data_IF_921329642278
#
_entry.id   IF_921329642278
#
_cell.length_a   1.000
_cell.length_b   1.000
_cell.length_c   1.000
_cell.angle_alpha   90.00
_cell.angle_beta   90.00
_cell.angle_gamma   90.00
#
_symmetry.space_group_name_H-M   'P 1'
#
loop_
_entity.id
_entity.type
_entity.pdbx_description
1 polymer ?
2 polymer ?
3 water ?
#
# COMPACT_ATOMS: atom_id res chain seq x y z
N UNK A 5 -9.77 3.95 18.36
CA UNK A 5 -8.77 4.62 17.54
C UNK A 5 -7.37 4.37 18.09
N UNK A 6 -6.48 3.95 17.21
CA UNK A 6 -5.07 3.76 17.55
C UNK A 6 -4.24 4.71 16.68
N UNK A 7 -3.47 5.56 17.34
CA UNK A 7 -2.69 6.59 16.68
C UNK A 7 -1.20 6.23 16.69
N UNK A 8 -0.50 6.54 15.60
CA UNK A 8 0.96 6.51 15.60
C UNK A 8 1.46 7.94 15.38
N UNK A 9 2.59 8.27 16.00
CA UNK A 9 3.03 9.66 16.03
C UNK A 9 3.37 10.20 14.65
N UNK A 10 3.95 9.38 13.78
CA UNK A 10 4.36 9.84 12.46
C UNK A 10 3.85 8.92 11.38
N UNK A 11 3.73 9.43 10.17
CA UNK A 11 3.34 8.64 9.02
C UNK A 11 4.60 8.20 8.24
N UNK A 12 5.55 9.12 8.14
CA UNK A 12 6.84 8.89 7.52
C UNK A 12 7.95 9.52 8.34
N UNK A 13 9.10 8.89 8.32
CA UNK A 13 10.27 9.38 9.03
C UNK A 13 11.48 9.18 8.17
N UNK A 14 12.33 10.20 8.09
CA UNK A 14 13.68 10.07 7.53
C UNK A 14 14.68 10.35 8.64
N UNK A 15 15.51 9.35 8.94
CA UNK A 15 16.46 9.49 10.03
C UNK A 15 17.84 9.04 9.58
N UNK A 16 18.86 9.57 10.23
CA UNK A 16 20.23 9.17 9.93
C UNK A 16 20.70 7.99 10.79
N UNK A 17 21.56 7.16 10.20
CA UNK A 17 22.26 6.12 10.94
C UNK A 17 22.88 6.70 12.22
N UNK A 18 22.72 6.01 13.34
CA UNK A 18 23.28 6.46 14.60
C UNK A 18 22.38 7.35 15.44
N UNK A 19 21.31 7.87 14.86
CA UNK A 19 20.39 8.71 15.61
C UNK A 19 19.43 7.89 16.46
N UNK A 20 18.99 8.48 17.59
CA UNK A 20 18.00 7.87 18.47
C UNK A 20 16.60 8.24 17.99
N UNK A 21 15.79 7.21 17.74
CA UNK A 21 14.50 7.40 17.11
C UNK A 21 13.37 6.89 17.99
N UNK A 22 12.29 7.67 18.07
CA UNK A 22 11.13 7.30 18.85
C UNK A 22 9.91 7.19 17.96
N UNK A 23 9.15 6.11 18.14
CA UNK A 23 7.84 5.99 17.52
C UNK A 23 6.81 5.82 18.63
N UNK A 24 5.77 6.65 18.62
CA UNK A 24 4.75 6.53 19.67
C UNK A 24 3.49 5.83 19.15
N UNK A 25 2.96 4.91 19.94
CA UNK A 25 1.65 4.34 19.71
C UNK A 25 0.72 4.85 20.82
N UNK A 26 -0.42 5.45 20.48
CA UNK A 26 -1.29 6.02 21.50
C UNK A 26 -2.72 5.53 21.33
N UNK A 27 -3.34 5.10 22.42
CA UNK A 27 -4.76 4.78 22.42
C UNK A 27 -5.38 5.26 23.75
N UNK A 28 -6.61 5.77 23.67
CA UNK A 28 -7.34 6.24 24.85
C UNK A 28 -8.51 5.32 25.20
N UNK A 29 -8.42 4.05 24.82
CA UNK A 29 -9.49 3.10 25.09
C UNK A 29 -9.26 2.35 26.39
N UNK A 30 -8.23 2.74 27.13
CA UNK A 30 -7.84 2.09 28.37
C UNK A 30 -7.47 0.62 28.13
N UNK A 31 -6.98 0.33 26.93
CA UNK A 31 -6.55 -1.03 26.63
C UNK A 31 -5.32 -1.40 27.42
N UNK A 32 -5.32 -2.61 27.97
CA UNK A 32 -4.19 -3.12 28.70
C UNK A 32 -3.02 -3.53 27.80
N UNK A 33 -3.35 -4.17 26.67
CA UNK A 33 -2.34 -4.74 25.77
C UNK A 33 -1.94 -3.78 24.66
N UNK A 34 -0.63 -3.60 24.48
CA UNK A 34 -0.13 -2.88 23.31
C UNK A 34 1.05 -3.64 22.66
N UNK A 35 1.17 -3.48 21.34
CA UNK A 35 2.05 -4.30 20.49
C UNK A 35 2.77 -3.44 19.48
N UNK A 36 4.05 -3.76 19.21
CA UNK A 36 4.79 -3.20 18.07
C UNK A 36 5.27 -4.29 17.12
N UNK A 37 4.94 -4.12 15.84
CA UNK A 37 5.32 -5.01 14.73
C UNK A 37 6.09 -4.23 13.67
N UNK A 38 6.86 -4.95 12.85
CA UNK A 38 7.33 -4.36 11.58
C UNK A 38 6.95 -5.28 10.43
N UNK A 39 6.84 -4.70 9.24
CA UNK A 39 6.34 -5.40 8.06
C UNK A 39 7.30 -5.17 6.91
N UNK A 40 7.80 -6.27 6.34
CA UNK A 40 8.81 -6.23 5.30
C UNK A 40 8.45 -7.17 4.15
N UNK A 41 8.89 -6.84 2.93
CA UNK A 41 8.64 -7.74 1.79
C UNK A 41 9.17 -9.16 2.03
N UNK A 42 8.30 -10.14 1.80
CA UNK A 42 8.70 -11.54 1.88
C UNK A 42 8.75 -12.07 3.29
N UNK A 43 8.67 -11.17 4.28
CA UNK A 43 8.84 -11.57 5.67
C UNK A 43 7.57 -11.35 6.47
N UNK A 44 6.55 -10.78 5.84
CA UNK A 44 5.27 -10.60 6.47
C UNK A 44 5.32 -9.65 7.66
N UNK A 45 4.49 -9.94 8.65
CA UNK A 45 4.25 -9.07 9.78
C UNK A 45 4.85 -9.71 11.01
N UNK A 46 5.88 -9.08 11.58
CA UNK A 46 6.68 -9.69 12.64
C UNK A 46 6.62 -8.89 13.92
N UNK A 47 6.44 -9.60 15.03
CA UNK A 47 6.28 -9.01 16.35
C UNK A 47 7.61 -8.65 16.99
N UNK A 48 7.78 -7.37 17.32
CA UNK A 48 8.98 -6.84 17.93
C UNK A 48 8.96 -6.92 19.46
N UNK A 49 7.89 -6.40 20.05
CA UNK A 49 7.76 -6.21 21.51
C UNK A 49 6.28 -6.04 21.82
N UNK A 50 5.86 -6.42 23.03
CA UNK A 50 4.51 -6.09 23.46
C UNK A 50 4.49 -5.82 24.96
N UNK A 51 3.32 -5.46 25.45
CA UNK A 51 3.15 -4.96 26.81
C UNK A 51 1.74 -5.29 27.26
N UNK A 52 1.63 -6.05 28.36
CA UNK A 52 0.31 -6.48 28.84
C UNK A 52 -0.34 -5.48 29.78
N UNK A 53 0.43 -4.50 30.23
CA UNK A 53 -0.08 -3.45 31.12
C UNK A 53 0.98 -2.37 31.33
N UNK A 54 0.58 -1.30 32.01
CA UNK A 54 1.51 -0.24 32.42
C UNK A 54 2.81 -0.80 33.01
N UNK A 55 3.93 -0.28 32.52
CA UNK A 55 5.28 -0.63 32.98
C UNK A 55 5.65 -2.09 32.78
N UNK A 56 4.86 -2.83 32.00
CA UNK A 56 5.18 -4.21 31.64
C UNK A 56 5.70 -4.26 30.22
N UNK A 57 6.65 -5.14 29.94
CA UNK A 57 7.12 -5.36 28.58
C UNK A 57 7.60 -6.80 28.39
N UNK A 58 7.44 -7.31 27.18
CA UNK A 58 7.97 -8.63 26.87
C UNK A 58 8.45 -8.66 25.43
N UNK A 59 9.65 -9.18 25.23
CA UNK A 59 10.22 -9.28 23.89
C UNK A 59 9.36 -10.14 22.97
N UNK A 60 9.24 -9.71 21.72
CA UNK A 60 8.51 -10.46 20.72
C UNK A 60 9.44 -11.42 20.01
N UNK A 61 9.12 -11.74 18.75
CA UNK A 61 9.94 -12.65 17.97
C UNK A 61 11.24 -12.01 17.47
N UNK A 62 11.22 -10.70 17.21
CA UNK A 62 12.41 -10.01 16.71
C UNK A 62 12.72 -8.71 17.48
N UNK A 63 13.06 -8.83 18.77
CA UNK A 63 13.32 -7.67 19.62
C UNK A 63 14.69 -7.00 19.41
N UNK A 64 15.60 -7.70 18.73
CA UNK A 64 16.97 -7.22 18.60
C UNK A 64 17.03 -5.82 17.97
N UNK A 65 17.72 -4.89 18.63
CA UNK A 65 17.90 -3.54 18.12
C UNK A 65 16.84 -2.56 18.62
N UNK A 66 15.86 -3.09 19.33
CA UNK A 66 14.75 -2.26 19.80
C UNK A 66 14.64 -2.29 21.32
N UNK A 67 14.00 -1.26 21.85
CA UNK A 67 13.55 -1.27 23.24
C UNK A 67 12.20 -0.58 23.28
N UNK A 68 11.50 -0.65 24.40
CA UNK A 68 10.19 -0.02 24.52
C UNK A 68 10.00 0.61 25.88
N UNK A 69 9.02 1.50 25.99
CA UNK A 69 8.58 1.97 27.30
C UNK A 69 7.06 2.06 27.36
N UNK A 70 6.52 1.80 28.55
CA UNK A 70 5.09 1.87 28.84
C UNK A 70 4.86 2.57 30.20
N UNK A 71 5.24 3.83 30.30
CA UNK A 71 5.07 4.60 31.53
C UNK A 71 3.61 4.93 31.81
N UNK A 72 2.85 5.16 30.74
CA UNK A 72 1.43 5.46 30.84
C UNK A 72 0.64 4.40 30.09
N UNK A 73 -0.59 4.12 30.53
CA UNK A 73 -1.39 3.10 29.89
C UNK A 73 -1.66 3.41 28.41
N UNK A 74 -1.86 4.67 28.11
CA UNK A 74 -2.28 5.09 26.79
C UNK A 74 -1.18 5.03 25.71
N UNK A 75 0.08 4.90 26.12
CA UNK A 75 1.19 5.11 25.20
C UNK A 75 2.22 3.99 25.28
N UNK A 76 2.58 3.45 24.12
CA UNK A 76 3.62 2.43 24.02
C UNK A 76 4.67 2.97 23.07
N UNK A 77 5.83 3.29 23.62
CA UNK A 77 6.91 3.89 22.86
C UNK A 77 7.87 2.83 22.34
N UNK A 78 8.18 2.89 21.05
CA UNK A 78 9.21 2.07 20.42
C UNK A 78 10.47 2.90 20.29
N UNK A 79 11.59 2.35 20.73
CA UNK A 79 12.83 3.10 20.83
C UNK A 79 13.93 2.40 20.05
N UNK A 80 14.54 3.16 19.15
CA UNK A 80 15.72 2.73 18.40
C UNK A 80 16.89 3.55 18.92
N UNK A 81 17.70 2.98 19.80
CA UNK A 81 18.74 3.75 20.48
C UNK A 81 19.77 4.27 19.48
N UNK A 82 20.01 3.50 18.42
CA UNK A 82 20.98 3.87 17.42
C UNK A 82 20.54 3.29 16.08
N UNK A 83 19.82 4.12 15.32
CA UNK A 83 19.19 3.67 14.09
C UNK A 83 20.19 3.10 13.08
N UNK A 84 19.79 2.02 12.43
CA UNK A 84 20.59 1.45 11.37
C UNK A 84 19.72 1.25 10.14
N UNK A 85 20.34 1.12 8.97
CA UNK A 85 19.59 1.07 7.73
C UNK A 85 18.70 -0.16 7.65
N UNK A 86 19.06 -1.21 8.37
CA UNK A 86 18.26 -2.44 8.38
C UNK A 86 16.95 -2.25 9.15
N UNK A 87 16.82 -1.11 9.83
CA UNK A 87 15.59 -0.81 10.56
C UNK A 87 14.61 0.00 9.69
N UNK A 88 15.00 0.25 8.44
CA UNK A 88 14.07 0.77 7.45
C UNK A 88 12.93 -0.23 7.29
N UNK A 89 11.70 0.22 7.53
CA UNK A 89 10.56 -0.69 7.52
C UNK A 89 9.25 0.06 7.66
N UNK A 90 8.17 -0.71 7.61
CA UNK A 90 6.85 -0.24 7.97
C UNK A 90 6.55 -0.72 9.39
N UNK A 91 6.35 0.20 10.31
CA UNK A 91 6.09 -0.13 11.71
C UNK A 91 4.62 0.00 12.03
N UNK A 92 4.04 -1.04 12.64
CA UNK A 92 2.62 -1.09 12.94
C UNK A 92 2.40 -1.44 14.39
N UNK A 93 1.65 -0.60 15.09
CA UNK A 93 1.34 -0.92 16.47
C UNK A 93 -0.11 -1.37 16.58
N UNK A 94 -0.45 -1.99 17.71
CA UNK A 94 -1.80 -2.40 17.96
C UNK A 94 -2.09 -2.39 19.46
N UNK A 95 -3.36 -2.50 19.80
CA UNK A 95 -3.76 -2.63 21.20
C UNK A 95 -4.96 -3.56 21.31
N UNK A 96 -5.16 -4.10 22.51
CA UNK A 96 -6.33 -4.93 22.77
C UNK A 96 -6.66 -4.94 24.26
N UNK A 97 -7.92 -5.21 24.55
CA UNK A 97 -8.41 -5.31 25.93
C UNK A 97 -8.04 -6.67 26.51
N UNK A 98 -7.76 -6.71 27.82
CA UNK A 98 -7.29 -7.94 28.45
C UNK A 98 -8.25 -9.13 28.28
N UNK A 99 -9.56 -8.86 28.35
CA UNK A 99 -10.55 -9.93 28.20
C UNK A 99 -10.86 -10.25 26.74
N UNK A 100 -10.28 -9.45 25.84
CA UNK A 100 -10.46 -9.68 24.41
C UNK A 100 -9.10 -9.54 23.72
N UNK A 101 -8.10 -10.24 24.25
CA UNK A 101 -6.72 -10.00 23.84
C UNK A 101 -6.44 -10.29 22.38
N UNK A 102 -7.16 -11.27 21.84
CA UNK A 102 -7.04 -11.72 20.45
C UNK A 102 -7.69 -10.78 19.43
N UNK A 103 -8.36 -9.74 19.90
CA UNK A 103 -8.95 -8.76 18.99
C UNK A 103 -8.07 -7.50 19.05
N UNK A 104 -7.09 -7.46 18.16
CA UNK A 104 -6.13 -6.36 18.11
C UNK A 104 -6.57 -5.31 17.12
N UNK A 105 -6.52 -4.06 17.56
CA UNK A 105 -6.84 -2.92 16.72
C UNK A 105 -5.53 -2.25 16.37
N UNK A 106 -5.27 -2.16 15.07
CA UNK A 106 -4.00 -1.64 14.58
C UNK A 106 -4.01 -0.15 14.29
N UNK A 107 -2.86 0.48 14.51
CA UNK A 107 -2.61 1.84 14.04
C UNK A 107 -2.46 1.89 12.54
N UNK A 108 -2.29 3.11 11.98
CA UNK A 108 -2.24 3.31 10.52
C UNK A 108 -0.89 2.98 9.87
N UNK A 109 0.16 2.81 10.67
CA UNK A 109 1.47 2.52 10.10
C UNK A 109 2.38 3.73 10.05
N UNK A 110 3.66 3.46 10.25
CA UNK A 110 4.72 4.47 10.12
C UNK A 110 5.84 3.94 9.24
N UNK A 111 6.09 4.61 8.11
CA UNK A 111 7.25 4.27 7.29
C UNK A 111 8.50 4.96 7.82
N UNK A 112 9.43 4.17 8.33
CA UNK A 112 10.72 4.72 8.75
C UNK A 112 11.79 4.35 7.74
N UNK A 113 12.49 5.36 7.22
CA UNK A 113 13.64 5.14 6.38
C UNK A 113 14.89 5.71 7.04
N UNK A 114 15.85 4.83 7.29
CA UNK A 114 17.13 5.21 7.90
C UNK A 114 18.17 5.28 6.79
N UNK A 115 18.87 6.41 6.71
CA UNK A 115 19.87 6.62 5.67
C UNK A 115 21.24 6.88 6.30
N UNK A 116 22.31 6.42 5.65
CA UNK A 116 23.65 6.72 6.15
C UNK A 116 23.96 8.21 6.11
N UNK A 117 23.31 8.90 5.17
CA UNK A 117 23.66 10.23 4.75
C UNK A 117 22.41 10.83 4.16
N UNK A 118 22.25 12.15 4.19
CA UNK A 118 21.08 12.79 3.56
C UNK A 118 21.38 13.31 2.15
N UNK A 119 22.57 13.04 1.62
CA UNK A 119 23.01 13.63 0.34
C UNK A 119 22.07 13.32 -0.82
N UNK A 120 21.48 12.12 -0.81
CA UNK A 120 20.73 11.65 -1.97
C UNK A 120 19.21 11.82 -1.84
N UNK A 121 18.77 12.60 -0.86
CA UNK A 121 17.34 12.88 -0.70
C UNK A 121 16.91 13.91 -1.73
N UNK A 122 15.84 13.59 -2.44
CA UNK A 122 15.31 14.42 -3.53
C UNK A 122 13.79 14.46 -3.47
N UNK A 123 13.21 15.65 -3.66
CA UNK A 123 11.74 15.71 -3.81
C UNK A 123 11.32 15.25 -5.21
N UNK A 124 10.04 14.92 -5.40
CA UNK A 124 9.57 14.57 -6.74
C UNK A 124 9.46 15.77 -7.63
N UNK A 125 9.70 15.58 -8.93
CA UNK A 125 9.17 16.48 -9.94
C UNK A 125 7.87 15.88 -10.41
N UNK A 126 6.95 16.72 -10.85
CA UNK A 126 5.61 16.25 -11.17
C UNK A 126 5.20 16.79 -12.53
N UNK A 127 4.57 15.94 -13.33
CA UNK A 127 4.07 16.36 -14.64
C UNK A 127 2.76 15.68 -14.97
N UNK A 128 1.86 16.45 -15.59
CA UNK A 128 0.57 15.97 -16.05
C UNK A 128 0.58 15.93 -17.57
N UNK A 129 0.18 14.78 -18.09
CA UNK A 129 0.09 14.48 -19.51
C UNK A 129 -1.37 14.47 -19.90
N UNK A 130 -1.69 15.27 -20.92
CA UNK A 130 -3.06 15.53 -21.34
C UNK A 130 -3.61 14.37 -22.16
N UNK A 131 -4.92 14.12 -22.07
CA UNK A 131 -5.54 13.00 -22.78
C UNK A 131 -5.30 13.00 -24.28
N UNK A 132 -5.14 11.82 -24.85
CA UNK A 132 -5.01 11.64 -26.29
C UNK A 132 -6.30 11.94 -27.02
N UNK A 133 -6.20 12.67 -28.14
CA UNK A 133 -7.35 12.96 -28.97
C UNK A 133 -7.92 11.67 -29.56
N UNK A 134 -7.04 10.69 -29.80
CA UNK A 134 -7.46 9.39 -30.32
C UNK A 134 -8.33 8.64 -29.29
N UNK A 135 -7.95 8.72 -28.02
CA UNK A 135 -8.79 8.13 -26.98
C UNK A 135 -10.13 8.85 -26.89
N UNK A 136 -10.12 10.17 -26.88
CA UNK A 136 -11.35 10.95 -26.83
C UNK A 136 -12.30 10.58 -27.97
N UNK A 137 -11.76 10.49 -29.18
CA UNK A 137 -12.55 10.15 -30.35
C UNK A 137 -13.10 8.73 -30.27
N UNK A 138 -12.25 7.79 -29.86
CA UNK A 138 -12.63 6.39 -29.92
C UNK A 138 -13.54 5.94 -28.78
N UNK A 139 -13.39 6.54 -27.60
CA UNK A 139 -14.06 6.03 -26.40
C UNK A 139 -14.98 7.04 -25.71
N UNK A 140 -14.87 8.31 -26.10
CA UNK A 140 -15.55 9.42 -25.41
C UNK A 140 -15.16 9.52 -23.93
N UNK A 141 -13.98 8.98 -23.62
CA UNK A 141 -13.38 9.14 -22.31
C UNK A 141 -12.02 9.78 -22.49
N UNK A 142 -11.48 10.27 -21.39
CA UNK A 142 -10.23 11.02 -21.43
C UNK A 142 -9.39 10.70 -20.19
N UNK A 143 -8.25 10.09 -20.44
CA UNK A 143 -7.36 9.70 -19.36
C UNK A 143 -6.18 10.67 -19.27
N UNK A 144 -6.08 11.33 -18.13
CA UNK A 144 -4.92 12.12 -17.74
C UNK A 144 -3.92 11.21 -17.05
N UNK A 145 -2.63 11.43 -17.30
CA UNK A 145 -1.62 10.67 -16.59
C UNK A 145 -0.72 11.62 -15.82
N UNK A 146 -0.37 11.27 -14.59
CA UNK A 146 0.58 12.03 -13.79
C UNK A 146 1.82 11.17 -13.57
N UNK A 147 3.00 11.80 -13.70
CA UNK A 147 4.25 11.16 -13.30
C UNK A 147 4.91 11.97 -12.20
N UNK A 148 5.21 11.28 -11.10
CA UNK A 148 6.09 11.82 -10.06
C UNK A 148 7.44 11.15 -10.25
N UNK A 149 8.49 11.94 -10.48
CA UNK A 149 9.79 11.37 -10.85
C UNK A 149 10.91 11.92 -9.98
N UNK A 150 11.98 11.12 -9.88
CA UNK A 150 13.22 11.56 -9.29
C UNK A 150 13.20 11.72 -7.79
N UNK A 151 12.26 11.09 -7.08
CA UNK A 151 12.23 11.27 -5.63
C UNK A 151 13.00 10.19 -4.88
N UNK A 152 13.50 10.56 -3.71
CA UNK A 152 14.21 9.63 -2.82
C UNK A 152 14.20 10.18 -1.41
N UNK A 153 13.87 9.34 -0.42
CA UNK A 153 13.44 7.95 -0.50
C UNK A 153 11.99 7.82 -1.01
N UNK A 154 11.44 6.61 -0.97
CA UNK A 154 10.11 6.32 -1.51
C UNK A 154 9.05 6.78 -0.51
N UNK A 155 8.88 8.10 -0.43
CA UNK A 155 8.03 8.75 0.56
C UNK A 155 7.07 9.73 -0.09
N UNK A 156 6.18 9.23 -0.96
CA UNK A 156 5.21 10.13 -1.55
C UNK A 156 3.79 9.61 -1.40
N UNK A 157 2.85 10.55 -1.42
CA UNK A 157 1.43 10.27 -1.53
C UNK A 157 0.87 11.15 -2.63
N UNK A 158 0.31 10.52 -3.67
CA UNK A 158 -0.21 11.23 -4.82
C UNK A 158 -1.73 11.29 -4.76
N UNK A 159 -2.31 12.44 -5.10
CA UNK A 159 -3.75 12.64 -5.12
C UNK A 159 -4.14 13.49 -6.32
N UNK A 160 -5.39 13.36 -6.75
CA UNK A 160 -5.92 14.19 -7.81
C UNK A 160 -6.96 15.17 -7.28
N UNK A 161 -6.93 16.39 -7.79
CA UNK A 161 -7.82 17.45 -7.37
C UNK A 161 -8.49 18.04 -8.58
N UNK A 162 -9.82 18.05 -8.59
CA UNK A 162 -10.54 18.65 -9.70
C UNK A 162 -11.31 19.81 -9.14
N UNK A 163 -11.06 20.99 -9.71
CA UNK A 163 -11.68 22.24 -9.25
C UNK A 163 -11.55 22.42 -7.73
N UNK A 164 -10.36 22.11 -7.22
CA UNK A 164 -10.04 22.33 -5.83
C UNK A 164 -10.52 21.27 -4.87
N UNK A 165 -11.20 20.23 -5.38
CA UNK A 165 -11.68 19.16 -4.48
C UNK A 165 -11.07 17.81 -4.87
N UNK A 166 -10.65 17.04 -3.87
CA UNK A 166 -9.99 15.76 -4.15
C UNK A 166 -10.97 14.77 -4.76
N UNK A 167 -10.51 14.01 -5.74
CA UNK A 167 -11.37 13.01 -6.39
C UNK A 167 -10.77 11.61 -6.22
N UNK A 168 -11.65 10.60 -6.22
CA UNK A 168 -11.22 9.22 -6.07
C UNK A 168 -11.75 8.34 -7.18
N UNK A 169 -12.95 8.65 -7.66
CA UNK A 169 -13.53 7.89 -8.76
C UNK A 169 -12.69 8.13 -10.01
N UNK A 170 -12.45 7.06 -10.77
CA UNK A 170 -11.71 7.18 -12.00
C UNK A 170 -10.21 7.26 -11.84
N UNK A 171 -9.72 7.01 -10.63
CA UNK A 171 -8.29 7.13 -10.32
C UNK A 171 -7.64 5.76 -10.12
N UNK A 172 -6.42 5.61 -10.64
CA UNK A 172 -5.59 4.51 -10.15
C UNK A 172 -4.13 4.91 -10.12
N UNK A 173 -3.53 4.73 -8.97
CA UNK A 173 -2.14 5.07 -8.74
C UNK A 173 -1.37 3.79 -8.53
N UNK A 174 -0.20 3.68 -9.16
CA UNK A 174 0.64 2.50 -8.98
C UNK A 174 0.82 2.15 -7.50
N UNK A 175 0.59 0.87 -7.15
CA UNK A 175 0.88 0.43 -5.77
C UNK A 175 2.35 0.54 -5.40
N UNK A 176 3.23 0.32 -6.37
CA UNK A 176 4.66 0.32 -6.14
C UNK A 176 5.34 1.27 -7.12
N UNK A 177 6.38 1.97 -6.68
CA UNK A 177 7.21 2.81 -7.55
C UNK A 177 8.18 1.99 -8.39
N UNK A 178 8.71 2.59 -9.44
CA UNK A 178 9.77 1.99 -10.25
C UNK A 178 11.08 2.67 -9.88
N UNK A 179 12.18 1.92 -9.96
CA UNK A 179 13.49 2.52 -9.81
C UNK A 179 13.93 3.12 -11.12
N UNK A 180 14.33 4.38 -11.11
CA UNK A 180 14.82 5.04 -12.31
C UNK A 180 16.17 4.51 -12.80
N UNK A 181 16.97 4.00 -11.86
CA UNK A 181 18.25 3.37 -12.19
C UNK A 181 18.33 2.07 -11.41
N UNK A 182 17.77 0.99 -11.97
CA UNK A 182 17.53 -0.25 -11.21
C UNK A 182 18.79 -0.90 -10.65
N UNK A 183 19.95 -0.61 -11.23
CA UNK A 183 21.19 -1.22 -10.77
C UNK A 183 21.79 -0.48 -9.58
N UNK A 184 21.39 0.77 -9.39
CA UNK A 184 21.97 1.62 -8.35
C UNK A 184 21.26 1.44 -7.02
N UNK A 185 22.03 1.33 -5.95
CA UNK A 185 21.46 1.05 -4.64
C UNK A 185 20.57 2.16 -4.09
N UNK A 186 20.91 3.42 -4.38
CA UNK A 186 20.10 4.54 -3.90
C UNK A 186 19.43 5.22 -5.07
N UNK A 187 19.01 4.40 -6.03
CA UNK A 187 18.23 4.88 -7.15
C UNK A 187 17.04 5.74 -6.72
N UNK A 188 16.86 6.84 -7.42
CA UNK A 188 15.65 7.62 -7.25
C UNK A 188 14.45 6.86 -7.84
N UNK A 189 13.25 7.31 -7.49
CA UNK A 189 12.03 6.56 -7.81
C UNK A 189 11.11 7.34 -8.73
N UNK A 190 10.23 6.59 -9.40
CA UNK A 190 9.15 7.18 -10.20
C UNK A 190 7.84 6.46 -9.90
N UNK A 191 6.73 7.19 -9.99
CA UNK A 191 5.40 6.68 -9.70
C UNK A 191 4.42 7.30 -10.69
N UNK A 192 3.48 6.51 -11.22
CA UNK A 192 2.48 7.07 -12.14
C UNK A 192 1.08 6.91 -11.59
N UNK A 193 0.20 7.78 -12.08
CA UNK A 193 -1.22 7.69 -11.74
C UNK A 193 -2.04 8.08 -12.94
N UNK A 194 -3.28 7.59 -12.97
CA UNK A 194 -4.23 7.93 -14.00
C UNK A 194 -5.50 8.50 -13.38
N UNK A 195 -6.07 9.50 -14.03
CA UNK A 195 -7.42 9.98 -13.74
C UNK A 195 -8.20 9.96 -15.04
N UNK A 196 -9.30 9.21 -15.06
CA UNK A 196 -10.09 9.14 -16.28
C UNK A 196 -11.44 9.79 -16.06
N UNK A 197 -11.78 10.70 -16.96
CA UNK A 197 -13.04 11.45 -16.90
C UNK A 197 -13.76 11.33 -18.24
N UNK A 198 -15.02 11.73 -18.32
CA UNK A 198 -15.71 11.79 -19.60
C UNK A 198 -15.02 12.81 -20.50
N UNK A 199 -15.01 12.55 -21.80
CA UNK A 199 -14.38 13.48 -22.73
C UNK A 199 -14.98 14.88 -22.63
N UNK A 200 -16.30 14.99 -22.50
CA UNK A 200 -16.89 16.33 -22.47
C UNK A 200 -16.46 17.11 -21.23
N UNK A 201 -16.16 16.40 -20.14
CA UNK A 201 -15.70 17.05 -18.92
C UNK A 201 -14.28 17.61 -19.11
N UNK A 202 -13.40 16.84 -19.74
CA UNK A 202 -12.07 17.31 -20.10
C UNK A 202 -12.12 18.49 -21.07
N UNK A 203 -13.12 18.48 -21.95
CA UNK A 203 -13.22 19.52 -23.00
C UNK A 203 -13.70 20.89 -22.51
N UNK A 204 -13.94 21.01 -21.21
CA UNK A 204 -14.38 22.26 -20.61
C UNK A 204 -13.19 23.05 -20.04
N UNK A 205 -12.87 24.22 -20.63
CA UNK A 205 -11.71 24.98 -20.15
C UNK A 205 -11.87 25.53 -18.72
N UNK A 206 -13.07 25.49 -18.17
CA UNK A 206 -13.28 25.94 -16.80
C UNK A 206 -12.89 24.86 -15.78
N UNK A 207 -12.67 23.64 -16.25
CA UNK A 207 -12.29 22.57 -15.32
C UNK A 207 -10.78 22.51 -15.10
N UNK A 208 -10.39 22.48 -13.83
CA UNK A 208 -8.99 22.48 -13.39
C UNK A 208 -8.60 21.12 -12.83
N UNK A 209 -7.54 20.54 -13.36
CA UNK A 209 -7.07 19.20 -12.98
C UNK A 209 -5.69 19.30 -12.37
N UNK A 210 -5.52 18.85 -11.15
CA UNK A 210 -4.20 18.92 -10.49
C UNK A 210 -3.79 17.58 -9.96
N UNK A 211 -2.56 17.19 -10.26
CA UNK A 211 -1.91 16.05 -9.65
C UNK A 211 -1.02 16.58 -8.57
N UNK A 212 -1.29 16.18 -7.33
CA UNK A 212 -0.68 16.73 -6.15
C UNK A 212 0.13 15.65 -5.46
N UNK A 213 1.40 15.92 -5.20
CA UNK A 213 2.27 14.92 -4.61
C UNK A 213 2.88 15.44 -3.31
N UNK A 214 2.46 14.81 -2.22
CA UNK A 214 3.03 15.04 -0.90
C UNK A 214 4.31 14.24 -0.77
N UNK A 215 5.41 14.92 -0.43
CA UNK A 215 6.69 14.28 -0.19
C UNK A 215 7.06 14.47 1.27
N UNK A 216 7.47 13.37 1.89
CA UNK A 216 7.92 13.39 3.29
C UNK A 216 9.43 13.29 3.30
N UNK A 217 10.05 14.44 3.58
CA UNK A 217 11.49 14.57 3.46
C UNK A 217 12.14 15.10 4.72
N UNK A 218 13.01 16.09 4.57
CA UNK A 218 13.78 16.64 5.69
C UNK A 218 12.98 17.64 6.51
N UNK A 219 13.44 17.88 7.74
CA UNK A 219 12.80 18.85 8.64
C UNK A 219 13.81 19.93 8.99
N UNK A 220 13.40 20.88 9.83
CA UNK A 220 14.26 22.02 10.12
C UNK A 220 15.51 21.59 10.87
N UNK A 221 15.45 20.48 11.59
CA UNK A 221 16.62 20.06 12.37
C UNK A 221 17.67 19.29 11.55
N UNK A 222 17.33 18.93 10.32
CA UNK A 222 18.30 18.30 9.42
C UNK A 222 19.20 19.37 8.78
N UNK A 223 20.50 19.12 8.72
CA UNK A 223 21.40 20.05 8.07
C UNK A 223 21.37 19.89 6.55
N UNK A 224 21.69 20.98 5.87
CA UNK A 224 21.73 20.97 4.42
C UNK A 224 22.85 21.89 3.98
N UNK A 225 23.75 21.38 3.14
CA UNK A 225 24.91 22.16 2.70
C UNK A 225 25.02 22.30 1.18
N UNK A 226 24.23 21.54 0.42
CA UNK A 226 24.29 21.61 -1.04
C UNK A 226 23.63 22.89 -1.59
N UNK A 227 23.98 23.24 -2.83
CA UNK A 227 23.42 24.42 -3.47
C UNK A 227 21.93 24.24 -3.78
N UNK A 228 21.54 23.04 -4.20
CA UNK A 228 20.12 22.81 -4.52
C UNK A 228 19.24 22.94 -3.29
N UNK A 229 17.98 23.28 -3.51
CA UNK A 229 17.03 23.49 -2.43
C UNK A 229 16.97 22.31 -1.48
N UNK A 230 16.94 22.62 -0.19
CA UNK A 230 16.82 21.59 0.83
C UNK A 230 15.54 20.79 0.59
N UNK A 231 15.67 19.44 0.50
CA UNK A 231 14.52 18.61 0.17
C UNK A 231 13.63 18.34 1.37
N UNK A 232 12.99 19.39 1.86
CA UNK A 232 12.09 19.31 2.98
C UNK A 232 10.76 18.66 2.59
N UNK A 233 10.03 18.21 3.60
CA UNK A 233 8.64 17.81 3.43
C UNK A 233 7.93 18.91 2.67
N UNK A 234 7.19 18.55 1.61
CA UNK A 234 6.64 19.57 0.72
C UNK A 234 5.58 18.98 -0.18
N UNK A 235 4.78 19.85 -0.78
CA UNK A 235 3.76 19.44 -1.73
C UNK A 235 4.12 20.00 -3.09
N UNK A 236 4.34 19.10 -4.05
CA UNK A 236 4.70 19.50 -5.41
C UNK A 236 3.58 19.08 -6.34
N UNK A 237 3.12 19.95 -7.24
CA UNK A 237 1.98 19.60 -8.09
C UNK A 237 2.21 19.98 -9.54
N UNK A 238 1.45 19.35 -10.43
CA UNK A 238 1.37 19.78 -11.81
C UNK A 238 -0.11 19.81 -12.18
N UNK A 239 -0.45 20.57 -13.21
CA UNK A 239 -1.85 20.81 -13.47
C UNK A 239 -2.12 21.10 -14.91
N UNK A 240 -3.39 20.94 -15.29
CA UNK A 240 -3.85 21.30 -16.63
C UNK A 240 -5.29 21.79 -16.52
N UNK A 241 -5.64 22.80 -17.31
CA UNK A 241 -7.04 23.15 -17.49
C UNK A 241 -7.58 22.37 -18.69
N UNK A 242 -8.87 22.13 -18.68
CA UNK A 242 -9.52 21.46 -19.79
C UNK A 242 -9.36 22.22 -21.09
N UNK A 243 -9.50 21.52 -22.21
CA UNK A 243 -9.32 22.14 -23.52
C UNK A 243 -10.33 21.67 -24.55
N UNK A 244 -10.85 22.64 -25.30
CA UNK A 244 -11.73 22.34 -26.41
C UNK A 244 -10.93 22.15 -27.68
N UNK B 3 0.43 -21.04 20.76
CA UNK B 3 -0.17 -21.10 19.43
C UNK B 3 0.16 -22.40 18.72
N UNK B 4 -0.64 -22.73 17.71
CA UNK B 4 -0.31 -23.80 16.79
C UNK B 4 0.14 -23.21 15.46
N UNK B 5 1.10 -23.87 14.81
CA UNK B 5 1.66 -23.40 13.56
C UNK B 5 0.62 -23.47 12.45
N UNK B 6 0.48 -22.40 11.67
CA UNK B 6 -0.40 -22.45 10.52
C UNK B 6 0.34 -22.36 9.18
N UNK B 7 -0.23 -23.06 8.22
CA UNK B 7 0.31 -23.15 6.89
C UNK B 7 -0.79 -22.77 5.89
N UNK B 8 -0.52 -21.79 5.05
CA UNK B 8 -1.52 -21.37 4.07
C UNK B 8 -0.80 -20.98 2.77
N UNK B 9 -1.54 -20.94 1.64
CA UNK B 9 -0.89 -20.59 0.36
C UNK B 9 -0.28 -19.20 0.40
N UNK B 10 0.81 -18.97 -0.33
CA UNK B 10 1.45 -17.66 -0.31
C UNK B 10 0.59 -16.62 -1.00
N UNK B 11 -0.12 -17.03 -2.04
CA UNK B 11 -0.85 -16.08 -2.86
C UNK B 11 -1.95 -16.79 -3.63
N UNK B 12 -2.96 -16.03 -4.03
CA UNK B 12 -4.16 -16.53 -4.71
C UNK B 12 -4.66 -15.46 -5.67
N UNK B 13 -5.25 -15.90 -6.78
CA UNK B 13 -5.85 -15.01 -7.77
C UNK B 13 -7.36 -15.27 -7.85
N UNK B 14 -8.14 -14.27 -8.28
CA UNK B 14 -9.59 -14.38 -8.35
C UNK B 14 -10.15 -13.27 -9.24
N UNK B 15 -11.44 -13.37 -9.58
CA UNK B 15 -12.17 -12.35 -10.31
C UNK B 15 -13.27 -11.78 -9.42
N UNK B 16 -13.52 -10.49 -9.60
CA UNK B 16 -14.66 -9.85 -8.97
C UNK B 16 -15.95 -10.65 -9.19
N UNK B 17 -16.72 -10.83 -8.13
CA UNK B 17 -17.99 -11.50 -8.24
C UNK B 17 -17.97 -12.96 -7.84
N UNK B 18 -16.79 -13.56 -7.77
CA UNK B 18 -16.71 -14.95 -7.38
C UNK B 18 -16.56 -15.16 -5.87
N UNK B 19 -16.86 -16.37 -5.43
CA UNK B 19 -16.53 -16.78 -4.08
C UNK B 19 -15.06 -17.15 -4.03
N UNK B 20 -14.35 -16.69 -3.00
CA UNK B 20 -12.94 -17.04 -2.83
C UNK B 20 -12.81 -17.95 -1.60
N UNK B 21 -12.05 -19.02 -1.73
CA UNK B 21 -11.83 -19.94 -0.64
C UNK B 21 -10.33 -20.07 -0.32
N UNK B 22 -9.97 -19.79 0.92
CA UNK B 22 -8.59 -19.88 1.36
C UNK B 22 -8.48 -20.93 2.45
N UNK B 23 -7.66 -21.95 2.21
CA UNK B 23 -7.53 -23.03 3.17
C UNK B 23 -6.27 -22.88 3.99
N UNK B 24 -6.42 -23.11 5.28
CA UNK B 24 -5.33 -23.01 6.24
C UNK B 24 -5.17 -24.35 6.93
N UNK B 25 -3.91 -24.79 7.07
CA UNK B 25 -3.60 -26.09 7.67
C UNK B 25 -3.02 -25.85 9.07
N UNK B 26 -3.53 -26.58 10.06
CA UNK B 26 -3.05 -26.42 11.44
C UNK B 26 -3.22 -27.73 12.17
N UNK B 27 -2.39 -28.70 11.82
CA UNK B 27 -2.65 -30.06 12.28
C UNK B 27 -2.26 -30.31 13.73
N UNK B 28 -1.55 -29.40 14.36
CA UNK B 28 -1.21 -29.55 15.78
C UNK B 28 -2.10 -28.75 16.71
N UNK B 29 -3.26 -28.32 16.20
CA UNK B 29 -4.21 -27.56 17.01
C UNK B 29 -4.59 -28.33 18.26
N UNK B 30 -4.69 -27.60 19.37
CA UNK B 30 -4.99 -28.18 20.69
C UNK B 30 -6.40 -27.79 21.16
N UNK B 31 -6.85 -28.41 22.24
CA UNK B 31 -8.23 -28.30 22.71
C UNK B 31 -8.69 -26.87 22.93
N UNK B 32 -7.84 -26.04 23.51
CA UNK B 32 -8.27 -24.70 23.89
C UNK B 32 -7.91 -23.66 22.82
N UNK B 33 -7.44 -24.11 21.66
CA UNK B 33 -7.16 -23.21 20.53
C UNK B 33 -8.41 -22.84 19.74
N UNK B 34 -8.45 -21.59 19.30
CA UNK B 34 -9.44 -21.09 18.37
C UNK B 34 -8.75 -20.67 17.08
N UNK B 35 -9.56 -20.64 16.02
CA UNK B 35 -9.10 -20.29 14.68
C UNK B 35 -9.56 -18.87 14.36
N UNK B 36 -8.61 -17.98 14.10
CA UNK B 36 -8.91 -16.56 13.88
C UNK B 36 -8.35 -16.09 12.55
N UNK B 37 -9.11 -15.29 11.81
CA UNK B 37 -8.58 -14.69 10.60
C UNK B 37 -8.64 -13.17 10.67
N UNK B 38 -7.55 -12.60 10.14
CA UNK B 38 -7.40 -11.16 9.94
C UNK B 38 -7.25 -10.83 8.44
N UNK B 39 -7.65 -9.61 8.10
CA UNK B 39 -7.61 -9.09 6.74
C UNK B 39 -6.86 -7.78 6.72
N UNK B 40 -5.89 -7.66 5.81
CA UNK B 40 -5.06 -6.46 5.75
C UNK B 40 -5.10 -5.82 4.38
N UNK B 41 -5.78 -4.68 4.30
CA UNK B 41 -5.88 -3.94 3.06
C UNK B 41 -4.57 -3.18 2.81
N UNK B 42 -4.30 -2.83 1.54
CA UNK B 42 -3.11 -2.05 1.24
C UNK B 42 -3.00 -0.77 2.08
N UNK B 43 -1.80 -0.52 2.58
CA UNK B 43 -1.48 0.69 3.35
C UNK B 43 -2.29 0.81 4.63
N UNK B 44 -2.68 -0.34 5.19
CA UNK B 44 -3.38 -0.38 6.48
C UNK B 44 -2.84 -1.51 7.34
N UNK B 45 -3.13 -1.48 8.63
CA UNK B 45 -2.82 -2.61 9.48
C UNK B 45 -3.89 -3.66 9.36
N UNK B 46 -3.62 -4.89 9.82
CA UNK B 46 -4.69 -5.91 9.72
C UNK B 46 -5.90 -5.60 10.59
N UNK B 47 -7.05 -6.16 10.22
CA UNK B 47 -8.25 -6.09 11.05
C UNK B 47 -8.83 -7.48 11.26
N UNK B 48 -9.35 -7.70 12.45
CA UNK B 48 -10.04 -8.94 12.78
C UNK B 48 -11.22 -9.12 11.86
N UNK B 49 -11.39 -10.30 11.28
CA UNK B 49 -12.64 -10.52 10.56
C UNK B 49 -13.47 -11.73 11.01
N UNK B 50 -12.86 -12.80 11.51
CA UNK B 50 -13.73 -13.91 11.94
C UNK B 50 -13.00 -14.86 12.87
N UNK B 51 -13.74 -15.55 13.73
CA UNK B 51 -13.15 -16.50 14.66
C UNK B 51 -14.09 -17.69 14.84
N UNK B 52 -13.53 -18.88 14.96
CA UNK B 52 -14.33 -20.08 15.19
C UNK B 52 -13.63 -21.09 16.07
N UNK B 53 -14.42 -22.08 16.49
CA UNK B 53 -13.93 -23.17 17.33
C UNK B 53 -14.17 -24.49 16.59
N UNK B 54 -15.41 -24.97 16.54
CA UNK B 54 -15.70 -26.24 15.84
C UNK B 54 -16.83 -26.16 14.82
N UNK B 55 -17.66 -25.14 14.95
CA UNK B 55 -18.84 -25.05 14.09
C UNK B 55 -18.74 -23.89 13.12
N UNK B 56 -19.47 -24.03 12.02
CA UNK B 56 -19.45 -23.03 10.97
C UNK B 56 -19.86 -21.67 11.50
N UNK B 57 -19.11 -20.64 11.08
CA UNK B 57 -19.38 -19.26 11.46
C UNK B 57 -19.60 -18.44 10.19
N UNK B 58 -20.61 -17.60 10.17
CA UNK B 58 -20.79 -16.69 9.05
C UNK B 58 -21.12 -15.32 9.56
N UNK B 59 -20.46 -14.30 9.01
CA UNK B 59 -20.80 -12.93 9.33
C UNK B 59 -20.81 -12.09 8.02
N UNK B 60 -20.85 -10.77 8.14
CA UNK B 60 -20.94 -9.90 6.98
C UNK B 60 -19.73 -9.99 6.06
N UNK B 61 -18.59 -10.39 6.61
CA UNK B 61 -17.34 -10.38 5.84
C UNK B 61 -16.98 -11.74 5.27
N UNK B 62 -17.25 -12.81 6.02
CA UNK B 62 -16.81 -14.12 5.58
C UNK B 62 -17.58 -15.26 6.23
N UNK B 63 -17.39 -16.46 5.71
CA UNK B 63 -17.76 -17.71 6.36
C UNK B 63 -16.49 -18.47 6.72
N UNK B 64 -16.52 -19.20 7.82
CA UNK B 64 -15.41 -20.04 8.24
C UNK B 64 -15.91 -21.47 8.41
N UNK B 65 -15.34 -22.37 7.63
CA UNK B 65 -15.68 -23.79 7.69
C UNK B 65 -14.56 -24.54 8.41
N UNK B 66 -14.95 -25.40 9.35
CA UNK B 66 -14.00 -26.13 10.16
C UNK B 66 -14.38 -27.60 10.15
N UNK B 67 -13.54 -28.44 9.51
CA UNK B 67 -13.82 -29.89 9.49
C UNK B 67 -13.80 -30.51 10.88
N UNK B 68 -14.40 -31.68 11.02
CA UNK B 68 -14.51 -32.32 12.33
C UNK B 68 -13.16 -32.53 13.05
N UNK B 69 -12.08 -32.83 12.33
CA UNK B 69 -10.81 -33.06 13.01
C UNK B 69 -10.06 -31.76 13.37
N UNK B 70 -10.60 -30.63 12.90
CA UNK B 70 -10.04 -29.30 13.18
C UNK B 70 -8.62 -29.09 12.68
N UNK B 71 -8.14 -29.97 11.80
CA UNK B 71 -6.74 -29.91 11.38
C UNK B 71 -6.52 -28.95 10.24
N UNK B 72 -7.60 -28.40 9.71
CA UNK B 72 -7.56 -27.37 8.69
C UNK B 72 -8.82 -26.53 8.82
N UNK B 73 -8.90 -25.44 8.07
CA UNK B 73 -10.11 -24.62 8.05
C UNK B 73 -10.11 -23.84 6.75
N UNK B 74 -11.28 -23.36 6.35
CA UNK B 74 -11.41 -22.65 5.10
C UNK B 74 -12.18 -21.35 5.32
N UNK B 75 -11.55 -20.24 4.93
CA UNK B 75 -12.17 -18.93 4.88
C UNK B 75 -12.85 -18.78 3.53
N UNK B 76 -14.15 -18.49 3.53
CA UNK B 76 -14.90 -18.30 2.30
C UNK B 76 -15.36 -16.84 2.24
N UNK B 77 -14.85 -16.10 1.26
CA UNK B 77 -15.19 -14.71 1.03
C UNK B 77 -16.26 -14.62 -0.05
N UNK B 78 -17.37 -13.92 0.27
CA UNK B 78 -18.48 -13.85 -0.69
C UNK B 78 -18.23 -12.82 -1.79
N UNK B 79 -18.74 -13.13 -2.97
CA UNK B 79 -18.75 -12.25 -4.14
C UNK B 79 -17.73 -11.14 -4.05
N UNK B 80 -16.47 -11.48 -4.24
CA UNK B 80 -15.39 -10.55 -3.91
C UNK B 80 -15.43 -9.31 -4.80
N UNK B 81 -14.99 -8.20 -4.22
CA UNK B 81 -14.82 -6.93 -4.92
C UNK B 81 -13.34 -6.64 -5.10
N UNK B 82 -13.02 -5.68 -5.97
CA UNK B 82 -11.63 -5.27 -6.16
C UNK B 82 -10.99 -4.88 -4.84
N UNK B 83 -11.78 -4.26 -3.97
CA UNK B 83 -11.29 -3.79 -2.69
C UNK B 83 -10.94 -4.93 -1.73
N UNK B 84 -11.31 -6.16 -2.07
CA UNK B 84 -10.92 -7.32 -1.23
C UNK B 84 -9.48 -7.80 -1.52
N UNK B 85 -8.82 -7.18 -2.49
CA UNK B 85 -7.39 -7.41 -2.69
C UNK B 85 -6.68 -7.05 -1.39
N UNK B 86 -6.05 -8.05 -0.77
CA UNK B 86 -5.61 -7.92 0.63
C UNK B 86 -4.81 -9.13 1.06
N UNK B 87 -4.12 -9.03 2.20
CA UNK B 87 -3.48 -10.20 2.77
C UNK B 87 -4.42 -10.78 3.83
N UNK B 88 -4.62 -12.08 3.79
CA UNK B 88 -5.46 -12.77 4.77
C UNK B 88 -4.60 -13.67 5.63
N UNK B 89 -4.70 -13.49 6.94
CA UNK B 89 -3.90 -14.22 7.93
C UNK B 89 -4.72 -15.20 8.73
N UNK B 90 -4.26 -16.45 8.80
CA UNK B 90 -4.82 -17.51 9.62
C UNK B 90 -3.97 -17.69 10.88
N UNK B 91 -4.61 -17.58 12.04
CA UNK B 91 -3.94 -17.58 13.34
C UNK B 91 -4.63 -18.63 14.19
N UNK B 92 -3.87 -19.47 14.86
CA UNK B 92 -4.46 -20.49 15.71
C UNK B 92 -3.83 -20.45 17.08
N UNK B 93 -4.65 -20.28 18.10
CA UNK B 93 -4.12 -20.21 19.45
C UNK B 93 -5.18 -19.87 20.49
N UNK B 94 -4.74 -19.62 21.72
CA UNK B 94 -5.67 -19.31 22.79
C UNK B 94 -6.10 -17.85 22.72
N UNK B 95 -7.27 -17.57 23.28
CA UNK B 95 -7.91 -16.27 23.11
C UNK B 95 -8.44 -15.70 24.41
N UNK B 96 -9.09 -14.54 24.29
CA UNK B 96 -9.70 -13.82 25.42
C UNK B 96 -8.67 -13.49 26.50
N UNK B 97 -8.98 -13.81 27.75
CA UNK B 97 -8.08 -13.52 28.86
C UNK B 97 -6.79 -14.34 28.78
N UNK B 98 -6.82 -15.44 28.03
CA UNK B 98 -5.67 -16.32 27.90
C UNK B 98 -4.85 -16.07 26.64
N UNK B 99 -5.09 -14.94 25.98
CA UNK B 99 -4.31 -14.59 24.81
C UNK B 99 -2.84 -14.41 25.17
N UNK B 100 -1.97 -14.91 24.30
CA UNK B 100 -0.53 -14.80 24.48
C UNK B 100 0.07 -13.92 23.38
N UNK B 101 0.18 -14.48 22.19
CA UNK B 101 0.66 -13.71 21.04
C UNK B 101 0.21 -14.35 19.75
N UNK B 102 0.17 -13.53 18.71
CA UNK B 102 -0.05 -14.01 17.36
C UNK B 102 1.28 -14.21 16.67
N UNK B 103 1.34 -15.19 15.77
CA UNK B 103 2.38 -15.25 14.76
C UNK B 103 1.73 -15.02 13.41
N UNK B 104 1.79 -13.80 12.90
CA UNK B 104 1.09 -13.47 11.66
C UNK B 104 1.72 -14.18 10.46
N UNK B 105 3.04 -14.23 10.39
CA UNK B 105 3.67 -14.75 9.21
C UNK B 105 3.34 -13.88 8.00
N UNK B 106 3.29 -14.49 6.82
CA UNK B 106 3.06 -13.74 5.58
C UNK B 106 1.63 -13.86 5.05
N UNK B 107 0.85 -14.78 5.63
CA UNK B 107 -0.52 -14.95 5.19
C UNK B 107 -0.64 -15.33 3.72
N UNK B 108 -1.81 -15.03 3.16
CA UNK B 108 -2.14 -15.28 1.76
C UNK B 108 -2.46 -13.95 1.08
N UNK B 109 -1.67 -13.59 0.07
CA UNK B 109 -1.95 -12.41 -0.74
C UNK B 109 -3.02 -12.72 -1.78
N UNK B 110 -4.21 -12.19 -1.59
CA UNK B 110 -5.28 -12.35 -2.58
C UNK B 110 -5.32 -11.17 -3.54
N UNK B 111 -5.29 -11.49 -4.84
CA UNK B 111 -5.54 -10.54 -5.89
C UNK B 111 -6.96 -10.73 -6.44
N UNK B 112 -7.66 -9.64 -6.72
CA UNK B 112 -8.99 -9.67 -7.34
C UNK B 112 -8.95 -8.83 -8.62
N UNK B 113 -9.22 -9.48 -9.75
CA UNK B 113 -9.24 -8.87 -11.10
C UNK B 113 -10.64 -8.48 -11.51
N UNK B 114 -10.77 -7.39 -12.28
CA UNK B 114 -12.09 -7.05 -12.81
C UNK B 114 -12.47 -7.92 -14.01
N UNK B 115 -13.77 -8.17 -14.17
CA UNK B 115 -14.25 -8.81 -15.38
C UNK B 115 -14.64 -7.72 -16.37
N UNK B 116 -13.74 -7.41 -17.29
CA UNK B 116 -13.94 -6.28 -18.19
C UNK B 116 -15.10 -6.58 -19.16
N UNK B 117 -16.11 -5.73 -19.18
CA UNK B 117 -17.33 -6.02 -19.92
C UNK B 117 -17.13 -5.96 -21.42
N UNK B 118 -16.44 -4.93 -21.89
CA UNK B 118 -16.25 -4.73 -23.33
C UNK B 118 -14.80 -4.32 -23.59
N UNK B 119 -13.86 -5.28 -23.54
CA UNK B 119 -12.45 -4.93 -23.75
C UNK B 119 -12.25 -4.23 -25.10
N UNK B 120 -11.40 -3.22 -25.09
CA UNK B 120 -11.25 -2.30 -26.22
C UNK B 120 -9.78 -1.86 -26.24
N UNK B 121 -8.85 -2.84 -26.29
CA UNK B 121 -7.44 -2.52 -26.09
C UNK B 121 -6.94 -1.47 -27.08
N UNK B 122 -6.12 -0.57 -26.56
CA UNK B 122 -5.53 0.47 -27.40
C UNK B 122 -4.32 1.04 -26.71
N UNK B 123 -3.38 1.54 -27.51
CA UNK B 123 -2.23 2.28 -27.00
C UNK B 123 -2.35 3.71 -27.46
N UNK B 124 -2.25 4.64 -26.53
CA UNK B 124 -2.36 6.06 -26.79
C UNK B 124 -1.06 6.77 -26.40
N UNK B 125 -0.79 7.90 -27.05
CA UNK B 125 0.34 8.73 -26.66
C UNK B 125 -0.19 10.04 -26.12
N UNK B 126 0.36 10.46 -24.97
CA UNK B 126 -0.09 11.67 -24.26
C UNK B 126 1.05 12.66 -24.13
N UNK B 127 0.78 13.92 -24.44
CA UNK B 127 1.81 14.95 -24.31
C UNK B 127 1.71 15.71 -22.99
N UNK B 128 2.87 16.10 -22.48
CA UNK B 128 2.98 16.93 -21.28
C UNK B 128 2.18 18.22 -21.45
N UNK B 129 1.40 18.59 -20.44
CA UNK B 129 0.63 19.82 -20.46
C UNK B 129 1.54 21.05 -20.50
N UNK B 130 2.75 20.92 -19.93
CA UNK B 130 3.68 22.04 -19.79
C UNK B 130 4.40 22.32 -21.09
N UNK B 131 4.80 21.26 -21.77
CA UNK B 131 5.39 21.37 -23.09
C UNK B 131 5.43 19.99 -23.72
N UNK B 132 5.04 19.90 -24.99
CA UNK B 132 5.03 18.61 -25.68
C UNK B 132 6.44 18.11 -25.99
N UNK B 133 7.42 18.55 -25.19
CA UNK B 133 8.76 17.99 -25.22
C UNK B 133 8.73 16.56 -24.69
N UNK B 134 7.96 16.34 -23.62
CA UNK B 134 7.83 15.01 -23.04
C UNK B 134 6.49 14.37 -23.37
N UNK B 135 6.48 13.05 -23.43
CA UNK B 135 5.24 12.31 -23.58
C UNK B 135 5.29 11.03 -22.77
N UNK B 136 4.12 10.40 -22.62
CA UNK B 136 4.03 9.06 -22.06
C UNK B 136 3.15 8.22 -22.96
N UNK B 137 3.30 6.90 -22.86
CA UNK B 137 2.44 5.95 -23.53
C UNK B 137 1.48 5.31 -22.55
N UNK B 138 0.24 5.15 -22.97
CA UNK B 138 -0.81 4.54 -22.16
C UNK B 138 -1.41 3.34 -22.88
N UNK B 139 -1.27 2.15 -22.29
CA UNK B 139 -1.94 0.95 -22.80
C UNK B 139 -3.19 0.76 -21.96
N UNK B 140 -4.36 0.76 -22.58
CA UNK B 140 -5.56 0.77 -21.77
C UNK B 140 -6.67 -0.09 -22.37
N UNK B 141 -7.61 -0.48 -21.52
CA UNK B 141 -8.91 -1.06 -21.86
C UNK B 141 -8.79 -2.51 -22.31
N UNK B 142 -7.67 -3.14 -21.98
CA UNK B 142 -7.45 -4.54 -22.31
C UNK B 142 -8.11 -5.48 -21.30
N UNK B 143 -8.29 -6.74 -21.69
CA UNK B 143 -8.90 -7.73 -20.80
C UNK B 143 -7.92 -8.09 -19.68
N UNK B 144 -8.44 -8.60 -18.58
CA UNK B 144 -7.62 -8.78 -17.39
C UNK B 144 -6.66 -9.97 -17.45
N UNK B 145 -6.74 -10.79 -18.48
CA UNK B 145 -5.75 -11.86 -18.67
C UNK B 145 -4.52 -11.40 -19.45
N UNK B 146 -4.58 -10.18 -20.00
CA UNK B 146 -3.45 -9.59 -20.68
C UNK B 146 -2.29 -9.34 -19.73
N UNK B 147 -1.12 -9.86 -20.08
CA UNK B 147 0.07 -9.65 -19.28
C UNK B 147 0.84 -8.42 -19.75
N UNK B 148 1.26 -7.60 -18.79
CA UNK B 148 2.12 -6.47 -19.10
C UNK B 148 3.51 -6.73 -18.54
N UNK B 149 4.48 -6.91 -19.44
CA UNK B 149 5.84 -7.27 -19.02
C UNK B 149 6.62 -6.07 -18.49
N UNK B 150 7.45 -6.31 -17.50
CA UNK B 150 8.37 -5.29 -17.01
C UNK B 150 9.36 -4.91 -18.11
N UNK B 151 10.01 -3.78 -17.96
CA UNK B 151 10.96 -3.34 -18.97
C UNK B 151 12.28 -4.08 -18.83
N UNK B 152 12.74 -4.67 -19.94
CA UNK B 152 14.02 -5.35 -19.97
C UNK B 152 15.15 -4.33 -20.16
N UNK B 153 14.79 -3.07 -20.41
CA UNK B 153 15.76 -2.05 -20.74
C UNK B 153 15.78 -0.95 -19.68
N UNK B 154 16.96 -0.66 -19.14
CA UNK B 154 17.12 0.24 -18.01
C UNK B 154 16.60 1.68 -18.23
N UNK B 155 16.56 2.12 -19.49
CA UNK B 155 16.14 3.49 -19.78
C UNK B 155 14.66 3.58 -20.18
N UNK B 156 13.97 2.43 -20.14
CA UNK B 156 12.55 2.40 -20.44
C UNK B 156 11.80 1.97 -19.18
N UNK B 157 10.72 2.67 -18.89
CA UNK B 157 9.93 2.45 -17.69
C UNK B 157 8.55 1.98 -18.10
N UNK B 158 8.15 0.83 -17.56
CA UNK B 158 6.81 0.28 -17.80
C UNK B 158 6.21 -0.10 -16.45
N UNK B 159 5.07 0.48 -16.13
CA UNK B 159 4.42 0.21 -14.85
C UNK B 159 3.66 -1.12 -14.90
N UNK B 160 3.32 -1.62 -13.72
CA UNK B 160 2.37 -2.72 -13.62
C UNK B 160 1.00 -2.23 -14.04
N UNK B 161 0.09 -3.14 -14.33
CA UNK B 161 -1.25 -2.70 -14.61
C UNK B 161 -1.96 -2.23 -13.32
N UNK B 162 -2.90 -1.32 -13.53
CA UNK B 162 -3.64 -0.58 -12.52
C UNK B 162 -5.10 -0.59 -12.99
N UNK B 163 -6.04 -0.84 -12.08
CA UNK B 163 -7.47 -0.79 -12.42
C UNK B 163 -8.12 0.46 -11.88
N UNK B 164 -8.76 1.23 -12.76
CA UNK B 164 -9.56 2.36 -12.29
C UNK B 164 -11.05 2.05 -12.46
N UNK B 165 -11.84 2.68 -11.59
CA UNK B 165 -13.27 2.44 -11.49
C UNK B 165 -14.00 3.77 -11.66
N UNK B 166 -14.61 3.96 -12.81
CA UNK B 166 -15.52 5.07 -13.03
C UNK B 166 -16.89 4.62 -12.53
N UNK B 167 -17.11 4.82 -11.23
CA UNK B 167 -18.20 4.16 -10.52
C UNK B 167 -19.60 4.58 -10.98
N UNK B 168 -19.77 5.86 -11.25
CA UNK B 168 -21.06 6.36 -11.74
C UNK B 168 -21.46 5.78 -13.09
N UNK B 169 -20.46 5.33 -13.86
CA UNK B 169 -20.71 4.74 -15.17
C UNK B 169 -20.70 3.22 -15.12
N UNK B 170 -20.52 2.69 -13.92
CA UNK B 170 -20.32 1.25 -13.73
C UNK B 170 -19.28 0.73 -14.71
N UNK B 171 -18.18 1.46 -14.84
CA UNK B 171 -17.19 1.12 -15.86
C UNK B 171 -15.83 0.97 -15.21
N UNK B 172 -15.14 -0.13 -15.46
CA UNK B 172 -13.79 -0.32 -14.95
C UNK B 172 -12.82 -0.54 -16.10
N UNK B 173 -11.58 -0.13 -15.92
CA UNK B 173 -10.61 -0.39 -16.98
C UNK B 173 -9.19 -0.59 -16.43
N UNK B 174 -8.47 -1.49 -17.09
CA UNK B 174 -7.06 -1.75 -16.85
C UNK B 174 -6.20 -0.76 -17.62
N UNK B 175 -5.02 -0.43 -17.09
CA UNK B 175 -4.06 0.30 -17.89
C UNK B 175 -2.66 0.08 -17.37
N UNK B 176 -1.69 0.39 -18.22
CA UNK B 176 -0.28 0.47 -17.83
C UNK B 176 0.31 1.68 -18.53
N UNK B 177 1.36 2.26 -17.94
CA UNK B 177 1.99 3.46 -18.47
C UNK B 177 3.44 3.13 -18.81
N UNK B 178 3.94 3.68 -19.89
CA UNK B 178 5.34 3.48 -20.27
C UNK B 178 5.93 4.81 -20.69
N UNK B 179 7.19 5.04 -20.36
CA UNK B 179 7.85 6.24 -20.85
C UNK B 179 9.34 6.01 -20.88
N UNK B 180 10.07 6.94 -21.48
CA UNK B 180 11.50 6.82 -21.64
C UNK B 180 12.11 8.21 -21.68
N UNK B 181 13.34 8.34 -21.20
CA UNK B 181 14.03 9.62 -21.26
C UNK B 181 14.69 9.83 -22.62
N UNK B 182 14.04 9.32 -23.66
CA UNK B 182 14.48 9.51 -25.03
C UNK B 182 13.27 9.84 -25.91
N UNK B 183 13.46 10.77 -26.85
CA UNK B 183 12.39 11.22 -27.73
C UNK B 183 12.02 10.18 -28.79
N UNK B 184 13.01 9.38 -29.20
CA UNK B 184 12.81 8.41 -30.27
C UNK B 184 11.92 7.24 -29.85
N UNK B 185 11.62 7.15 -28.56
CA UNK B 185 10.77 6.11 -28.01
C UNK B 185 9.41 6.06 -28.70
N UNK B 186 9.07 4.90 -29.24
CA UNK B 186 7.81 4.76 -29.96
C UNK B 186 6.79 4.07 -29.08
N UNK B 187 5.62 4.69 -28.92
CA UNK B 187 4.54 4.08 -28.16
C UNK B 187 4.08 2.80 -28.85
N UNK B 188 4.28 2.75 -30.17
CA UNK B 188 3.84 1.63 -31.00
C UNK B 188 4.40 0.29 -30.56
N UNK B 189 5.67 0.27 -30.16
CA UNK B 189 6.31 -0.98 -29.74
C UNK B 189 6.50 -1.08 -28.24
N UNK B 190 6.11 -0.02 -27.52
CA UNK B 190 6.43 0.12 -26.10
C UNK B 190 6.00 -1.07 -25.23
N UNK B 191 4.79 -1.57 -25.41
CA UNK B 191 4.29 -2.67 -24.58
C UNK B 191 4.39 -4.01 -25.31
N UNK B 192 5.12 -4.00 -26.43
CA UNK B 192 5.16 -5.13 -27.35
C UNK B 192 6.34 -6.06 -27.04
#
# INVERSE_FOLDING_TARGET
HMDVKVTQSSRYLVKRTGEKVFLECVQDMDHENMFWYRQDPGLGLRLIYFSYDVKMKEKGDIPEGYSVSREKKERFSLILESASTNQTSMYLCASSQRQEGDTQYFGPGTRLTVLEDLKNVFPPEVAVFEPSEAEISHTQKATLVCLATGFYPDHVELSWWVNGKEVHSGVCTDPQPLKEQPALNDSRYALSSRLRVSATFWQNPRNHFRCQVQFYGLSENDEWTQDRAKPVTQIVSAEAWGRAD
HMLAKTTQPISMDSYEGQEVNITCSHNNIATNDYITWYQQFPSQGPRFIIQGYKTKVTNEVASLFIPADRKSSTLSLPRVSLSDTAVYYCLVGEILDNFNKFYFGSGTKLNVKPNIQNPDPAVYQLRDSKSSDKSVCLFTDFDSQTNVSQSKDSDVYITDKCVLDMRSMDFKSNSAVAWSNKSDFACANAFNNSIIPEDTFFPSPESS
#
